data_IF_794337873229
#
_entry.id   IF_794337873229
#
_cell.length_a   1.000
_cell.length_b   1.000
_cell.length_c   1.000
_cell.angle_alpha   90.00
_cell.angle_beta   90.00
_cell.angle_gamma   90.00
#
_symmetry.space_group_name_H-M   'P 1'
#
loop_
_entity.id
_entity.type
_entity.pdbx_description
1 polymer ?
#
# COMPACT_ATOMS: atom_id res chain seq x y z
N UNK A 1 -6.76 -8.16 10.46
CA UNK A 1 -7.06 -7.16 10.03
C UNK A 1 -6.81 -6.75 9.25
N UNK A 2 -5.73 -6.06 9.95
CA UNK A 2 -5.01 -4.63 8.99
C UNK A 2 -4.57 -5.35 7.87
N UNK A 3 -3.58 -6.64 7.30
CA UNK A 3 -2.90 -7.15 6.03
C UNK A 3 -4.38 -7.18 4.61
N UNK A 4 -5.23 -8.13 5.96
CA UNK A 4 -6.54 -8.05 4.65
C UNK A 4 -7.04 -6.69 4.17
N UNK A 5 -7.32 -5.50 4.83
CA UNK A 5 -7.88 -4.46 4.16
C UNK A 5 -6.51 -3.89 3.47
N UNK A 6 -5.50 -3.90 3.56
CA UNK A 6 -4.20 -3.63 2.86
C UNK A 6 -4.33 -4.26 1.24
N UNK A 7 -4.63 -5.59 1.65
CA UNK A 7 -4.57 -6.03 0.54
C UNK A 7 -5.95 -5.69 -0.47
N UNK A 8 -6.78 -5.69 0.36
CA UNK A 8 -8.08 -5.52 -0.84
C UNK A 8 -8.06 -3.64 -1.22
N UNK A 9 -7.57 -3.10 -0.72
CA UNK A 9 -6.95 -1.75 -1.03
C UNK A 9 -5.75 -1.77 -2.12
N UNK A 10 -4.57 -2.91 -2.07
CA UNK A 10 -3.87 -2.87 -3.01
C UNK A 10 -4.63 -3.24 -4.43
N UNK A 11 -5.41 -4.61 -4.07
CA UNK A 11 -6.35 -5.06 -5.57
C UNK A 11 -7.48 -3.75 -6.25
N UNK A 12 -7.95 -2.96 -5.37
CA UNK A 12 -8.47 -1.71 -5.76
C UNK A 12 -7.90 -1.09 -6.50
N UNK A 13 -6.53 -0.79 -5.72
CA UNK A 13 -5.54 0.31 -6.84
C UNK A 13 -5.40 -0.44 -8.28
N UNK A 14 -4.90 -1.49 -7.80
CA UNK A 14 -3.99 -2.50 -9.15
C UNK A 14 -5.72 -2.64 -10.67
N UNK A 15 -6.59 -2.74 -10.08
CA UNK A 15 -7.92 -2.66 -11.05
C UNK A 15 -7.80 -1.06 -11.77
N UNK A 16 -7.98 0.03 -10.50
CA UNK A 16 -7.92 0.92 -11.66
C UNK A 16 -7.04 1.42 -12.42
N UNK A 17 -5.87 1.28 -11.96
CA UNK A 17 -4.91 1.51 -12.98
C UNK A 17 -4.93 0.54 -14.22
N UNK A 18 -5.16 -0.71 -14.40
CA UNK A 18 -5.05 -1.66 -15.40
C UNK A 18 -5.61 -1.40 -16.14
N UNK A 19 -7.21 -0.62 -15.69
CA UNK A 19 -8.59 -0.54 -16.32
C UNK A 19 -7.89 0.96 -17.14
N UNK A 20 -7.21 1.48 -16.93
CA UNK A 20 -6.59 2.69 -17.33
C UNK A 20 -5.43 2.52 -17.90
N UNK A 21 -5.56 1.48 -18.23
CA UNK A 21 -4.12 0.90 -19.62
C UNK A 21 -2.76 1.15 -19.07
N UNK A 22 -3.05 0.64 -17.56
CA UNK A 22 -1.09 0.81 -17.30
C UNK A 22 -0.49 -1.16 -17.24
N UNK A 23 0.01 -1.03 -17.40
CA UNK A 23 1.16 -2.80 -17.88
C UNK A 23 1.47 -2.60 -16.52
N UNK A 24 1.22 -3.85 -15.89
CA UNK A 24 2.08 -4.57 -14.50
C UNK A 24 3.42 -4.88 -14.79
N UNK A 25 4.23 -4.63 -14.27
CA UNK A 25 5.56 -4.91 -14.30
C UNK A 25 6.12 -6.54 -14.45
N UNK A 26 5.29 -7.58 -13.87
CA UNK A 26 5.40 -8.95 -14.09
C UNK A 26 5.17 -8.92 -15.38
N UNK A 27 3.89 -8.28 -15.75
CA UNK A 27 3.78 -8.52 -17.64
C UNK A 27 4.57 -7.92 -18.46
N UNK A 28 5.36 -6.48 -18.57
CA UNK A 28 6.16 -5.35 -19.34
C UNK A 28 7.26 -6.38 -19.48
N UNK A 29 7.77 -7.01 -18.34
CA UNK A 29 9.12 -7.80 -17.90
C UNK A 29 9.48 -9.25 -18.39
N UNK A 30 7.99 -9.90 -18.74
CA UNK A 30 7.69 -11.18 -19.03
C UNK A 30 7.61 -12.01 -18.01
N UNK A 31 7.84 -11.96 -16.69
CA UNK A 31 8.13 -12.98 -15.35
C UNK A 31 6.41 -13.52 -15.74
N UNK A 32 5.68 -12.48 -16.09
CA UNK A 32 4.40 -13.37 -15.68
C UNK A 32 3.36 -13.10 -16.19
N UNK A 33 1.75 -13.12 -15.70
CA UNK A 33 0.61 -12.76 -16.86
C UNK A 33 0.14 -11.69 -15.60
N UNK A 34 -1.58 -11.23 -15.90
CA UNK A 34 -1.99 -10.34 -14.95
C UNK A 34 -2.39 -10.78 -13.92
N UNK A 35 -2.53 -12.43 -13.66
CA UNK A 35 -3.24 -12.98 -12.47
C UNK A 35 -1.56 -13.04 -11.70
N UNK A 36 -0.79 -12.88 -12.14
CA UNK A 36 0.81 -13.28 -11.17
C UNK A 36 0.93 -11.91 -11.10
N UNK A 37 0.72 -10.76 -11.37
CA UNK A 37 1.05 -9.25 -11.43
C UNK A 37 -0.46 -9.21 -9.80
N UNK A 38 -1.17 -9.77 -9.86
CA UNK A 38 -2.21 -8.95 -9.10
C UNK A 38 -1.97 -10.25 -7.95
N UNK A 39 -1.51 -11.57 -8.22
CA UNK A 39 -0.78 -12.48 -6.95
C UNK A 39 -0.04 -12.19 -6.20
N UNK A 40 1.45 -10.86 -7.11
CA UNK A 40 2.09 -10.46 -6.46
C UNK A 40 1.79 -9.28 -5.67
N UNK A 41 0.88 -8.31 -6.23
CA UNK A 41 0.21 -7.45 -5.08
C UNK A 41 -0.75 -7.53 -4.30
N UNK A 42 -0.86 -8.91 -4.37
CA UNK A 42 -1.90 -9.48 -2.91
C UNK A 42 -1.36 -9.74 -1.90
N UNK A 43 -0.04 -10.68 -2.61
CA UNK A 43 0.88 -11.58 -1.46
C UNK A 43 1.64 -10.37 -0.76
N UNK A 44 2.34 -9.96 -1.81
CA UNK A 44 3.58 -8.36 -1.25
C UNK A 44 2.44 -7.65 -0.10
N UNK A 45 1.07 -7.09 -0.28
CA UNK A 45 0.45 -6.49 0.55
C UNK A 45 0.03 -7.01 1.76
N UNK A 46 -0.27 -8.38 1.96
CA UNK A 46 -0.73 -9.33 2.78
C UNK A 46 0.49 -9.53 3.85
N UNK A 47 1.59 -10.13 3.55
CA UNK A 47 3.01 -10.20 4.41
C UNK A 47 3.99 -8.66 4.41
N UNK A 48 3.31 -7.78 4.19
CA UNK A 48 4.64 -6.63 4.05
C UNK A 48 5.08 -6.48 5.41
N UNK A 49 3.98 -6.45 6.34
CA UNK A 49 4.31 -6.07 8.07
C UNK A 49 4.62 -7.28 8.69
N UNK A 50 4.99 -8.67 8.11
CA UNK A 50 5.23 -9.69 9.32
C UNK A 50 6.72 -9.87 9.93
N UNK A 51 7.34 -9.07 9.47
CA UNK A 51 8.87 -8.34 10.02
C UNK A 51 8.37 -7.98 11.33
N UNK A 52 7.29 -7.63 11.63
CA UNK A 52 7.13 -6.86 12.82
C UNK A 52 6.76 -7.93 14.26
N UNK A 53 6.99 -9.57 13.52
CA UNK A 53 6.95 -10.42 14.71
C UNK A 53 8.45 -10.73 15.42
N UNK A 54 8.74 -10.25 14.52
CA UNK A 54 10.62 -10.23 15.32
C UNK A 54 11.14 -8.78 15.80
N UNK A 55 10.79 -7.72 15.22
CA UNK A 55 11.09 -6.49 16.02
C UNK A 55 10.53 -5.14 15.04
N UNK A 56 10.11 -4.11 15.78
CA UNK A 56 9.83 -2.61 14.70
C UNK A 56 10.47 -2.30 13.65
N UNK A 57 11.29 -1.63 14.51
CA UNK A 57 12.56 -1.30 13.49
C UNK A 57 13.08 -2.80 12.32
N UNK A 58 13.34 -2.08 11.19
CA UNK A 58 13.95 -2.66 10.30
C UNK A 58 13.26 -3.75 10.12
N UNK A 59 11.40 -3.80 10.11
CA UNK A 59 10.56 -4.78 9.59
C UNK A 59 10.40 -5.06 8.57
N UNK A 60 10.39 -4.10 7.35
CA UNK A 60 10.50 -4.22 5.99
C UNK A 60 11.51 -5.40 5.66
N UNK A 61 13.19 -5.69 5.92
CA UNK A 61 14.39 -6.14 6.04
C UNK A 61 13.56 -7.50 6.28
N UNK A 62 13.65 -7.38 7.81
CA UNK A 62 13.30 -9.28 8.55
C UNK A 62 12.48 -9.74 7.55
N UNK A 63 10.90 -8.95 7.57
CA UNK A 63 10.03 -9.13 6.70
C UNK A 63 10.72 -9.79 5.44
N UNK A 64 11.61 -9.64 4.82
CA UNK A 64 11.91 -10.43 3.63
C UNK A 64 12.31 -11.81 3.67
N UNK A 65 13.40 -11.64 4.64
CA UNK A 65 14.42 -12.66 5.66
C UNK A 65 13.11 -13.95 6.00
N UNK A 66 12.02 -13.47 6.43
CA UNK A 66 11.02 -14.35 6.69
C UNK A 66 10.08 -14.91 5.90
N UNK A 67 9.68 -14.14 4.91
CA UNK A 67 9.01 -14.63 3.66
C UNK A 67 9.77 -15.69 2.59
N UNK A 68 11.06 -15.33 1.98
CA UNK A 68 11.92 -15.63 1.00
C UNK A 68 11.78 -17.25 1.93
N UNK A 69 11.65 -17.60 3.08
CA UNK A 69 11.72 -19.08 3.23
C UNK A 69 10.80 -19.74 3.25
N UNK A 70 9.31 -19.32 3.06
CA UNK A 70 8.54 -20.22 2.96
C UNK A 70 7.59 -19.83 1.31
N UNK A 71 7.77 -18.64 0.79
CA UNK A 71 7.15 -18.08 -0.35
C UNK A 71 7.03 -19.47 -1.68
N UNK A 72 8.22 -19.53 -1.76
CA UNK A 72 8.38 -20.49 -2.76
C UNK A 72 8.09 -21.87 -3.03
N UNK A 73 7.46 -22.47 -1.51
CA UNK A 73 6.74 -23.40 -1.12
C UNK A 73 5.47 -23.42 -0.97
N UNK A 74 5.02 -22.18 -0.67
CA UNK A 74 3.45 -21.39 -0.88
C UNK A 74 3.18 -21.41 -2.37
N UNK A 75 4.16 -20.61 -3.06
CA UNK A 75 3.51 -20.70 -4.74
C UNK A 75 3.66 -21.48 -5.33
N UNK A 76 4.53 -22.47 -4.95
CA UNK A 76 4.70 -24.19 -5.75
C UNK A 76 3.63 -24.93 -5.45
N UNK A 77 2.59 -24.94 -4.33
CA UNK A 77 1.26 -25.49 -4.02
C UNK A 77 0.04 -24.53 -4.68
N UNK A 78 -0.32 -23.33 -5.28
CA UNK A 78 -0.76 -23.06 -5.86
C UNK A 78 -0.58 -22.74 -7.55
N UNK A 79 0.85 -22.71 -7.87
CA UNK A 79 1.41 -22.88 -9.37
C UNK A 79 2.11 -24.54 -9.78
N UNK A 80 2.09 -25.43 -9.36
CA UNK A 80 2.33 -26.43 -9.16
C UNK A 80 3.77 -27.20 -9.54
N UNK A 81 4.20 -25.26 -10.06
CA UNK A 81 5.30 -25.28 -10.75
C UNK A 81 6.84 -24.73 -9.90
N UNK A 82 7.97 -25.13 -9.45
CA UNK A 82 9.44 -24.21 -8.79
C UNK A 82 9.71 -22.57 -9.80
N UNK A 83 9.81 -23.12 -11.19
CA UNK A 83 10.29 -22.26 -11.94
C UNK A 83 9.63 -20.91 -12.14
N UNK A 84 8.27 -21.29 -12.10
CA UNK A 84 7.19 -19.61 -11.29
C UNK A 84 7.51 -19.43 -10.15
N UNK A 85 7.05 -20.55 -9.28
CA UNK A 85 7.16 -19.56 -8.10
C UNK A 85 8.53 -19.33 -7.54
N UNK A 86 9.49 -19.78 -8.29
CA UNK A 86 11.25 -19.36 -7.72
C UNK A 86 11.08 -17.77 -8.45
N UNK A 87 10.51 -17.53 -10.06
CA UNK A 87 10.16 -16.25 -10.83
C UNK A 87 9.61 -14.89 -9.53
N UNK A 88 8.02 -15.46 -9.42
CA UNK A 88 7.42 -14.74 -8.76
C UNK A 88 8.00 -14.22 -7.00
N UNK A 89 8.94 -14.88 -6.28
CA UNK A 89 9.40 -14.83 -5.21
C UNK A 89 10.11 -13.70 -4.88
N UNK A 90 10.86 -13.10 -5.81
CA UNK A 90 11.91 -11.87 -5.79
C UNK A 90 10.68 -10.80 -5.71
N UNK A 91 9.54 -10.80 -7.00
CA UNK A 91 8.60 -9.59 -6.77
C UNK A 91 8.08 -9.49 -5.25
N UNK A 92 7.40 -10.96 -4.78
CA UNK A 92 7.21 -10.49 -3.29
C UNK A 92 7.84 -10.07 -2.74
N UNK A 93 9.26 -10.12 -2.89
CA UNK A 93 10.07 -9.88 -1.47
C UNK A 93 10.33 -8.12 -1.97
N UNK A 94 10.30 -7.91 -3.11
CA UNK A 94 10.32 -6.45 -3.61
C UNK A 94 9.26 -5.83 -3.16
N UNK A 95 8.07 -6.31 -3.12
CA UNK A 95 6.81 -5.30 -2.31
C UNK A 95 6.85 -5.44 -0.92
N UNK A 96 7.60 -6.41 -0.70
CA UNK A 96 8.23 -6.68 1.26
C UNK A 96 8.59 -5.50 1.32
N UNK A 97 10.03 -5.43 0.94
CA UNK A 97 10.75 -4.42 0.94
C UNK A 97 10.55 -3.19 0.92
N UNK A 98 9.65 -2.92 -0.26
CA UNK A 98 9.14 -1.72 -0.73
C UNK A 98 8.90 -0.98 0.17
N UNK A 99 7.70 -1.48 0.68
CA UNK A 99 6.17 -0.79 1.81
C UNK A 99 7.11 0.40 2.37
N UNK A 100 8.38 0.30 3.31
CA UNK A 100 8.87 1.08 3.83
C UNK A 100 8.97 2.47 3.08
N UNK A 101 8.89 3.63 4.21
CA UNK A 101 8.45 4.97 2.98
C UNK A 101 10.26 5.36 2.86
N UNK A 102 11.10 4.68 3.20
CA UNK A 102 12.34 5.00 2.82
C UNK A 102 13.02 4.19 1.35
N UNK A 103 12.22 3.10 1.30
CA UNK A 103 12.64 2.15 -0.01
C UNK A 103 12.14 2.69 -1.02
N UNK A 104 12.68 2.84 -2.16
CA UNK A 104 12.22 3.07 -3.59
C UNK A 104 11.50 2.07 -4.38
N UNK A 105 9.92 2.25 -4.27
CA UNK A 105 9.19 0.95 -5.52
C UNK A 105 9.78 0.92 -6.51
N UNK A 106 9.94 0.32 -7.10
CA UNK A 106 10.29 -0.19 -8.51
C UNK A 106 10.28 -0.54 -9.57
N UNK A 107 8.66 -1.32 -8.87
CA UNK A 107 7.63 -2.13 -9.99
C UNK A 107 6.56 -1.55 -9.53
N UNK A 108 5.31 -1.31 -10.39
CA UNK A 108 4.27 -1.24 -10.21
C UNK A 108 3.13 -2.04 -9.24
N UNK A 109 3.53 -3.07 -8.78
CA UNK A 109 2.96 -4.39 -7.65
C UNK A 109 3.43 -3.82 -6.80
N UNK A 110 4.71 -3.37 -6.31
CA UNK A 110 4.92 -2.84 -5.01
C UNK A 110 4.59 -0.71 -4.82
N UNK A 111 4.60 -0.25 -5.63
CA UNK A 111 3.86 0.63 -5.89
C UNK A 111 2.69 0.86 -5.10
N UNK A 112 2.04 0.09 -5.86
CA UNK A 112 0.75 -0.11 -5.37
C UNK A 112 0.38 -0.74 -3.98
N UNK A 113 1.57 -1.74 -3.67
CA UNK A 113 1.41 -2.19 -2.08
C UNK A 113 1.88 -1.14 -1.42
N UNK A 114 2.76 -0.43 -1.42
CA UNK A 114 3.08 0.50 -0.44
C UNK A 114 2.15 1.70 -0.14
N UNK A 115 1.36 2.33 -1.30
CA UNK A 115 0.16 3.36 -1.61
C UNK A 115 -1.22 2.79 -0.62
N UNK A 116 -1.69 1.60 -1.07
CA UNK A 116 -2.57 0.71 -0.14
C UNK A 116 -1.68 0.68 1.26
N UNK A 117 -1.04 0.08 1.57
CA UNK A 117 -0.79 0.83 3.15
C UNK A 117 -0.94 1.87 3.77
N UNK A 118 -0.63 2.38 2.99
CA UNK A 118 -0.72 4.26 3.27
C UNK A 118 -2.05 4.88 3.71
N UNK A 119 -2.58 3.82 3.02
CA UNK A 119 -4.83 4.33 3.30
C UNK A 119 -5.28 3.50 4.54
N UNK A 120 -4.61 2.86 4.97
CA UNK A 120 -5.24 2.07 6.38
C UNK A 120 -4.93 2.74 7.21
N UNK A 121 -5.65 4.17 7.42
CA UNK A 121 -5.34 5.14 8.50
C UNK A 121 -6.35 5.88 9.72
N UNK A 122 -7.31 4.87 8.89
CA UNK A 122 -8.48 5.53 9.87
C UNK A 122 -9.01 5.27 11.05
N UNK A 123 -9.64 5.85 11.45
CA UNK A 123 -9.91 6.33 13.25
C UNK A 123 -9.62 4.90 13.86
N UNK A 124 -10.35 3.94 13.44
CA UNK A 124 -10.34 2.44 14.62
C UNK A 124 -8.97 1.97 14.22
N UNK A 125 -8.21 2.16 13.50
CA UNK A 125 -7.15 1.52 14.39
C UNK A 125 -6.30 2.43 14.98
N UNK A 126 -6.15 4.14 14.94
CA UNK A 126 -5.50 4.54 15.83
C UNK A 126 -5.90 4.71 17.12
N UNK A 127 -7.24 4.42 17.54
CA UNK A 127 -7.36 4.17 19.08
C UNK A 127 -6.80 2.85 19.70
N UNK A 128 -6.49 1.82 19.56
CA UNK A 128 -5.58 0.92 20.14
C UNK A 128 -4.51 2.04 21.04
N UNK A 129 -3.38 2.15 20.22
CA UNK A 129 -2.51 2.80 20.50
C UNK A 129 -2.64 4.11 21.51
N UNK A 130 -3.41 4.60 21.27
CA UNK A 130 -3.84 6.03 21.99
C UNK A 130 -4.41 5.56 23.42
N UNK A 131 -5.02 4.93 23.83
CA UNK A 131 -5.39 4.00 24.65
C UNK A 131 -4.43 3.44 25.75
N UNK A 132 -3.12 2.91 25.26
CA UNK A 132 -1.99 2.35 25.79
C UNK A 132 -1.43 3.58 26.16
N UNK A 133 -1.23 4.81 25.74
CA UNK A 133 -1.05 6.14 27.07
C UNK A 133 0.06 6.75 25.54
N UNK A 134 -0.37 6.65 24.12
CA UNK A 134 0.47 7.37 22.90
C UNK A 134 -0.15 8.49 23.32
N UNK A 135 0.65 10.05 23.25
CA UNK A 135 -0.53 10.88 23.42
C UNK A 135 1.11 12.15 22.25
N UNK A 136 0.97 10.95 20.99
CA UNK A 136 2.44 12.18 19.80
C UNK A 136 1.29 12.45 19.17
N UNK A 137 1.88 13.28 18.11
CA UNK A 137 1.47 13.85 16.90
C UNK A 137 0.43 13.33 15.92
N UNK A 138 1.31 11.99 15.68
CA UNK A 138 0.69 11.18 14.88
C UNK A 138 -0.33 10.12 15.53
N UNK A 139 -0.77 9.53 16.87
CA UNK A 139 -1.49 9.30 17.60
C UNK A 139 -2.61 10.05 17.15
N UNK A 140 -2.92 11.65 17.51
CA UNK A 140 -3.60 12.68 17.31
C UNK A 140 -4.21 12.70 16.22
N UNK A 141 -3.19 13.34 14.67
CA UNK A 141 -3.63 13.18 13.74
C UNK A 141 -4.76 11.89 12.99
N UNK A 142 -3.86 10.56 13.51
CA UNK A 142 -4.42 9.34 12.96
C UNK A 142 -6.32 9.46 13.70
N UNK A 143 -6.38 9.75 14.88
CA UNK A 143 -7.90 9.83 15.55
C UNK A 143 -8.63 10.93 14.60
N UNK A 144 -7.82 11.85 13.74
CA UNK A 144 -8.95 12.80 13.03
C UNK A 144 -9.45 11.99 11.55
N UNK A 145 -8.95 10.99 11.37
CA UNK A 145 -9.46 10.21 10.10
C UNK A 145 -10.60 9.60 10.27
N UNK A 146 -11.71 9.70 10.28
CA UNK A 146 -13.02 9.00 9.90
C UNK A 146 -12.89 8.15 9.00
N UNK A 147 -12.68 8.57 7.40
CA UNK A 147 -13.05 7.59 6.24
C UNK A 147 -11.95 7.53 5.74
N UNK A 148 -11.28 6.36 4.85
CA UNK A 148 -10.20 6.45 3.83
C UNK A 148 -10.82 5.81 2.45
N UNK A 149 -11.29 6.39 1.65
CA UNK A 149 -11.97 5.47 0.16
C UNK A 149 -11.21 5.52 -1.03
N UNK A 150 -11.07 4.51 -1.96
CA UNK A 150 -10.47 4.38 -2.97
C UNK A 150 -11.36 4.32 -3.81
N UNK A 151 -11.27 5.51 -4.96
CA UNK A 151 -12.37 5.65 -5.87
C UNK A 151 -11.34 6.15 -7.06
N UNK A 152 -12.15 5.26 -8.53
CA UNK A 152 -12.11 6.07 -9.90
C UNK A 152 -11.73 7.52 -9.85
N UNK A 153 -10.48 8.37 -10.49
CA UNK A 153 -10.87 9.54 -10.79
C UNK A 153 -10.82 9.94 -11.66
N UNK A 154 -11.53 11.10 -12.18
CA UNK A 154 -12.51 12.14 -12.85
C UNK A 154 -11.15 12.31 -14.58
N UNK A 155 -9.81 11.95 -13.85
CA UNK A 155 -8.67 12.43 -15.32
C UNK A 155 -8.35 11.05 -15.35
N UNK A 156 -7.92 10.80 -16.62
CA UNK A 156 -6.93 9.93 -17.41
C UNK A 156 -5.09 10.17 -16.56
N UNK A 157 -4.63 11.32 -16.18
CA UNK A 157 -3.81 11.40 -15.78
C UNK A 157 -3.31 10.70 -14.39
N UNK A 158 -4.73 10.91 -13.81
CA UNK A 158 -4.48 10.59 -11.79
C UNK A 158 -5.74 9.58 -11.88
N UNK A 159 -5.48 8.33 -12.20
CA UNK A 159 -6.92 7.56 -12.21
C UNK A 159 -7.34 7.19 -10.98
N UNK A 160 -6.17 7.05 -10.12
CA UNK A 160 -6.70 6.53 -8.50
C UNK A 160 -6.65 8.01 -7.80
N UNK A 161 -8.33 8.16 -7.33
CA UNK A 161 -8.35 9.10 -6.21
C UNK A 161 -8.92 8.52 -4.90
N UNK A 162 -8.02 9.16 -3.82
CA UNK A 162 -8.09 8.87 -2.75
C UNK A 162 -8.31 9.96 -1.58
N UNK A 163 -9.99 9.72 -1.34
CA UNK A 163 -10.64 10.45 -0.42
C UNK A 163 -10.48 9.93 1.02
N UNK A 164 -10.10 11.08 1.39
CA UNK A 164 -10.03 10.90 2.91
C UNK A 164 -10.86 12.02 3.63
N UNK A 165 -11.93 11.68 4.59
CA UNK A 165 -12.61 12.51 5.67
C UNK A 165 -11.96 12.71 6.62
N UNK A 166 -12.26 14.18 7.04
CA UNK A 166 -11.56 14.31 9.06
C UNK A 166 -12.72 14.95 9.28
N UNK A 167 -12.66 14.95 10.91
CA UNK A 167 -12.67 15.93 11.74
C UNK A 167 -12.29 16.97 11.92
N UNK A 168 -11.59 17.15 11.68
CA UNK A 168 -10.60 18.66 11.45
C UNK A 168 -9.13 18.16 10.98
N UNK A 169 -8.54 19.46 10.56
CA UNK A 169 -7.50 19.58 10.02
C UNK A 169 -5.87 18.81 10.56
N UNK A 170 -6.21 18.35 11.68
CA UNK A 170 -4.92 17.36 12.27
C UNK A 170 -4.89 16.26 11.21
N UNK A 171 -5.80 15.97 10.72
CA UNK A 171 -5.66 15.06 9.72
C UNK A 171 -5.29 15.04 8.65
N UNK A 172 -4.64 16.54 7.79
CA UNK A 172 -3.54 16.71 7.00
C UNK A 172 -2.43 16.17 7.37
N UNK A 173 -1.83 16.35 8.20
CA UNK A 173 -0.59 15.88 8.72
C UNK A 173 -0.85 14.25 8.49
N UNK A 174 -1.61 13.49 8.63
CA UNK A 174 -1.37 12.01 7.95
C UNK A 174 -1.42 11.91 6.80
N UNK A 175 -2.52 12.52 6.12
CA UNK A 175 -2.07 12.88 4.76
C UNK A 175 -0.77 13.49 4.42
N UNK A 176 0.07 14.07 4.58
CA UNK A 176 1.37 14.21 4.22
C UNK A 176 2.57 13.65 4.76
N UNK A 177 2.54 13.42 5.95
CA UNK A 177 3.42 12.43 6.46
C UNK A 177 3.31 10.92 6.80
N UNK A 178 2.31 10.12 6.44
CA UNK A 178 2.70 9.23 6.09
C UNK A 178 1.74 8.63 4.79
N UNK A 179 0.64 9.06 4.46
CA UNK A 179 0.54 8.72 2.92
C UNK A 179 1.35 9.01 1.73
N UNK A 180 1.55 10.86 1.84
CA UNK A 180 2.08 11.65 1.16
C UNK A 180 3.98 11.29 0.70
N UNK A 181 4.42 10.41 2.02
CA UNK A 181 5.38 9.87 2.00
C UNK A 181 5.73 8.40 1.27
N UNK A 182 4.81 7.94 1.54
CA UNK A 182 4.36 6.58 0.37
C UNK A 182 4.23 6.83 -0.55
N UNK A 183 3.50 7.41 -1.17
CA UNK A 183 2.85 8.26 -2.41
C UNK A 183 4.32 8.20 -3.35
N UNK A 184 5.26 9.75 -2.48
CA UNK A 184 6.63 9.86 -3.54
C UNK A 184 7.57 9.05 -3.52
N UNK A 185 7.79 7.80 -2.71
CA UNK A 185 8.08 6.96 -3.03
C UNK A 185 7.72 5.54 -3.55
N UNK A 186 6.98 5.64 -4.24
CA UNK A 186 5.79 4.24 -4.46
C UNK A 186 6.17 4.40 -6.22
N UNK A 187 6.94 5.26 -6.92
CA UNK A 187 6.86 5.51 -8.73
C UNK A 187 5.25 5.46 -9.02
N UNK A 188 4.20 5.76 -8.50
CA UNK A 188 3.30 5.82 -9.10
C UNK A 188 2.61 7.43 -8.86
N UNK A 189 3.77 7.88 -8.15
CA UNK A 189 2.81 9.30 -7.79
C UNK A 189 1.91 10.14 -8.53
N UNK A 190 2.61 10.50 -9.34
CA UNK A 190 1.84 10.95 -10.91
C UNK A 190 0.22 9.94 -11.24
N UNK A 191 -0.10 9.16 -10.36
CA UNK A 191 -0.97 9.01 -11.32
C UNK A 191 -2.56 9.01 -10.10
N UNK A 192 -2.05 9.20 -8.90
CA UNK A 192 -2.22 9.65 -7.42
C UNK A 192 -3.25 10.92 -7.50
N UNK A 193 -4.30 11.12 -6.75
CA UNK A 193 -5.16 12.40 -6.46
C UNK A 193 -5.82 12.37 -4.77
N UNK A 194 -5.11 13.32 -4.12
CA UNK A 194 -5.96 12.91 -2.60
C UNK A 194 -6.96 14.09 -2.40
N UNK A 195 -8.41 13.63 -2.50
CA UNK A 195 -9.17 14.31 -1.71
C UNK A 195 -9.90 14.50 -0.23
N UNK A 196 -9.20 15.83 -0.24
CA UNK A 196 -9.62 15.59 1.54
C UNK A 196 -10.85 16.62 2.01
N UNK A 197 -11.43 15.56 2.78
CA UNK A 197 -13.04 16.29 3.13
C UNK A 197 -12.72 16.59 4.69
N UNK A 198 -13.47 18.07 5.15
CA UNK A 198 -13.71 18.12 6.46
C UNK A 198 -15.02 17.57 6.85
N UNK A 199 -15.30 16.73 7.23
CA UNK A 199 -16.41 16.14 7.73
C UNK A 199 -17.72 16.25 6.70
N UNK A 200 -17.33 15.55 5.40
CA UNK A 200 -18.02 15.72 4.14
C UNK A 200 -17.70 16.81 3.17
N UNK A 201 -17.29 17.67 3.61
CA UNK A 201 -17.25 19.04 2.76
C UNK A 201 -15.74 19.04 2.67
N UNK A 202 -15.62 19.38 0.85
CA UNK A 202 -14.50 19.34 0.05
C UNK A 202 -13.62 20.41 1.31
N UNK A 203 -12.11 20.05 1.19
CA UNK A 203 -11.36 21.13 2.01
C UNK A 203 -10.17 21.20 1.36
N UNK A 204 -9.37 20.05 0.51
CA UNK A 204 -8.21 20.57 0.14
C UNK A 204 -8.10 19.05 -1.41
N UNK A 205 -7.52 19.32 -2.89
CA UNK A 205 -7.09 18.40 -3.16
C UNK A 205 -5.45 18.28 -3.21
N UNK A 206 -4.77 17.58 -3.26
CA UNK A 206 -3.57 17.11 -2.93
C UNK A 206 -3.12 16.04 -3.82
N UNK A 207 -2.01 16.67 -4.07
CA UNK A 207 -1.14 16.20 -5.38
C UNK A 207 0.46 15.40 -4.89
N UNK A 208 1.15 14.66 -5.01
CA UNK A 208 2.62 14.63 -4.83
C UNK A 208 3.27 14.16 -6.52
N UNK A 209 4.67 14.39 -6.05
CA UNK A 209 5.61 14.08 -7.30
C UNK A 209 6.79 13.13 -6.67
#
# INVERSE_FOLDING_TARGET
>A
VHSRIVSGSALEIFDILVENGYTPSIVKDGVGDEVDARIVTMIGAYLHDIGNAIHRSLHHITGVAIASRFLPRLLKKIYGDYLKAYKLTPEILHCILSHDERERALSLEAGISKVADGTDMAEGRARIPYRHGKSDIHALSALAIKKVEIVRGDSKNRPVKIIVDMENEAGIFQIEQVLGMKIQTSGIADTIEIEALKNGVHFKTITFR
#
